data_IF_307447850045
#
_entry.id   IF_307447850045
#
_cell.length_a   1.000
_cell.length_b   1.000
_cell.length_c   1.000
_cell.angle_alpha   90.00
_cell.angle_beta   90.00
_cell.angle_gamma   90.00
#
_symmetry.space_group_name_H-M   'P 1'
#
loop_
_entity.id
_entity.type
_entity.pdbx_description
1 polymer ?
#
# COMPACT_ATOMS: atom_id res chain seq x y z
N UNK A 1 -11.37 -36.97 -1.00
CA UNK A 1 -9.67 -36.47 -0.63
C UNK A 1 -9.08 -35.01 -1.44
N UNK A 2 -9.48 -35.17 -2.56
CA UNK A 2 -9.01 -34.27 -3.70
C UNK A 2 -9.54 -32.44 -3.35
N UNK A 3 -10.73 -32.75 -3.36
CA UNK A 3 -11.51 -31.71 -2.88
C UNK A 3 -11.69 -31.14 -1.25
N UNK A 4 -11.63 -32.11 -0.47
CA UNK A 4 -10.96 -31.62 0.83
C UNK A 4 -9.61 -31.01 1.18
N UNK A 5 -8.71 -31.31 0.40
CA UNK A 5 -7.14 -30.49 -0.07
C UNK A 5 -7.81 -29.12 -0.01
N UNK A 6 -8.24 -28.97 -1.43
CA UNK A 6 -8.33 -27.98 -2.12
C UNK A 6 -9.34 -27.02 -1.10
N UNK A 7 -10.29 -27.50 -0.50
CA UNK A 7 -11.10 -26.66 0.63
C UNK A 7 -10.26 -26.25 1.44
N UNK A 8 -9.17 -27.07 2.39
CA UNK A 8 -8.40 -26.57 3.17
C UNK A 8 -7.48 -25.61 3.23
N UNK A 9 -7.09 -25.52 1.39
CA UNK A 9 -6.07 -24.99 1.19
C UNK A 9 -6.49 -23.42 0.61
N UNK A 10 -8.16 -23.49 0.53
CA UNK A 10 -8.62 -21.97 0.16
C UNK A 10 -8.80 -21.52 1.29
N UNK A 11 -9.32 -22.80 2.43
CA UNK A 11 -9.56 -21.78 3.74
C UNK A 11 -8.35 -20.86 4.62
N UNK A 12 -6.95 -21.92 4.76
CA UNK A 12 -6.11 -21.61 5.08
C UNK A 12 -5.68 -20.04 3.84
N UNK A 13 -5.90 -20.08 2.73
CA UNK A 13 -5.24 -18.67 2.04
C UNK A 13 -6.58 -17.58 2.41
N UNK A 14 -7.49 -17.47 2.58
CA UNK A 14 -8.32 -16.69 2.65
C UNK A 14 -7.99 -16.48 4.12
N UNK A 15 -7.46 -17.13 5.64
CA UNK A 15 -7.12 -16.96 6.60
C UNK A 15 -5.67 -15.79 6.88
N UNK A 16 -4.91 -16.21 5.98
CA UNK A 16 -3.75 -15.37 5.62
C UNK A 16 -3.98 -14.16 4.64
N UNK A 17 -5.17 -14.22 4.18
CA UNK A 17 -5.17 -12.82 3.51
C UNK A 17 -5.71 -12.13 4.81
N UNK A 18 -6.84 -12.36 5.36
CA UNK A 18 -6.56 -11.52 6.32
C UNK A 18 -6.03 -11.10 7.55
N UNK A 19 -5.35 -12.31 8.11
CA UNK A 19 -3.79 -11.99 8.70
C UNK A 19 -3.10 -11.12 8.06
N UNK A 20 -2.96 -10.48 6.90
CA UNK A 20 -1.98 -9.89 5.98
C UNK A 20 -2.85 -8.51 5.91
N UNK A 21 -3.76 -8.25 5.39
CA UNK A 21 -4.71 -6.83 5.34
C UNK A 21 -4.70 -6.66 6.76
N UNK A 22 -5.15 -7.29 7.39
CA UNK A 22 -5.33 -6.77 9.12
C UNK A 22 -3.55 -5.50 9.42
N UNK A 23 -2.66 -6.54 9.72
CA UNK A 23 -1.53 -5.88 9.32
C UNK A 23 -1.02 -4.77 8.87
N UNK A 24 -1.45 -4.60 7.63
CA UNK A 24 -1.07 -3.37 6.76
C UNK A 24 -1.56 -2.43 7.29
N UNK A 25 -3.07 -2.43 7.49
CA UNK A 25 -4.57 -1.75 8.28
C UNK A 25 -3.51 -1.39 9.46
N UNK A 26 -3.34 -1.86 10.52
CA UNK A 26 -2.48 -1.18 11.60
C UNK A 26 -1.82 -1.11 11.91
N UNK A 27 -0.43 -1.28 11.09
CA UNK A 27 0.85 -0.78 11.32
C UNK A 27 1.60 0.05 9.81
N UNK A 28 0.94 -0.44 8.86
CA UNK A 28 1.63 0.40 7.92
C UNK A 28 1.00 1.54 7.02
N UNK A 29 -0.77 2.00 7.74
CA UNK A 29 -0.75 3.32 7.67
C UNK A 29 -0.68 4.45 8.03
N UNK A 30 0.08 5.04 7.33
CA UNK A 30 0.08 6.80 7.80
C UNK A 30 -0.79 7.61 8.18
N UNK A 31 -1.30 7.50 9.62
CA UNK A 31 -1.97 8.42 9.46
C UNK A 31 -2.05 10.20 9.49
N UNK A 32 -0.90 10.59 9.72
CA UNK A 32 -0.66 12.08 10.24
C UNK A 32 -0.30 12.77 8.08
N UNK A 33 0.24 11.92 7.59
CA UNK A 33 0.22 12.55 6.34
C UNK A 33 -0.25 12.04 5.18
N UNK A 34 -0.81 10.68 5.62
CA UNK A 34 -1.10 9.82 4.44
C UNK A 34 -0.55 9.37 3.56
N UNK A 35 -0.76 7.81 3.19
CA UNK A 35 -0.13 6.78 1.97
C UNK A 35 1.08 5.41 3.40
N UNK A 36 1.56 4.78 2.86
CA UNK A 36 1.91 4.07 3.45
C UNK A 36 3.08 3.58 3.55
N UNK A 37 3.63 3.02 5.47
CA UNK A 37 5.41 3.23 5.20
C UNK A 37 5.29 1.62 5.14
N UNK A 38 6.52 1.27 4.63
CA UNK A 38 7.00 -0.22 4.25
C UNK A 38 8.19 -0.90 4.99
N UNK A 39 8.49 0.25 5.63
CA UNK A 39 9.93 -0.22 6.21
C UNK A 39 9.46 -0.52 7.76
N UNK A 40 8.64 -1.92 8.14
CA UNK A 40 8.02 -2.04 9.41
C UNK A 40 9.12 -3.36 9.68
N UNK A 41 9.28 -3.39 11.31
CA UNK A 41 9.75 -4.58 11.62
C UNK A 41 8.79 -5.45 11.88
N UNK A 42 9.34 -7.01 12.18
CA UNK A 42 8.55 -7.96 12.25
C UNK A 42 6.88 -7.99 13.35
N UNK A 43 7.48 -6.78 14.55
CA UNK A 43 5.90 -6.93 15.44
C UNK A 43 5.46 -5.33 14.60
N UNK A 44 5.35 -4.44 13.48
CA UNK A 44 5.03 -3.78 13.30
C UNK A 44 5.67 -2.47 13.15
N UNK A 45 6.29 -2.15 14.14
CA UNK A 45 7.36 -1.06 14.16
C UNK A 45 7.46 -0.48 13.09
N UNK A 46 7.34 1.08 12.81
CA UNK A 46 8.08 1.37 11.68
C UNK A 46 9.78 1.97 11.93
N UNK A 47 10.59 1.44 11.18
CA UNK A 47 11.56 1.77 11.69
C UNK A 47 12.19 2.84 10.52
N UNK A 48 11.68 3.09 9.18
CA UNK A 48 12.05 4.28 8.71
C UNK A 48 10.86 4.59 7.91
N UNK A 49 10.16 6.06 7.79
CA UNK A 49 10.16 6.95 7.51
C UNK A 49 9.75 7.31 5.81
N UNK A 50 10.56 7.26 5.33
CA UNK A 50 10.71 7.32 3.96
C UNK A 50 9.49 6.18 3.13
N UNK A 51 9.07 7.02 1.98
CA UNK A 51 7.91 6.70 1.49
C UNK A 51 8.23 6.08 -0.12
N UNK A 52 8.33 4.82 -0.31
CA UNK A 52 8.37 4.38 -1.88
C UNK A 52 7.08 4.42 -2.81
N UNK A 53 7.24 5.30 -3.50
CA UNK A 53 6.10 5.74 -4.54
C UNK A 53 5.60 4.40 -5.09
N UNK A 54 6.04 3.22 -5.14
CA UNK A 54 5.53 2.07 -6.10
C UNK A 54 4.69 1.20 -5.01
N UNK A 55 5.13 1.84 -3.41
CA UNK A 55 4.21 0.66 -2.65
C UNK A 55 2.89 1.46 -2.07
N UNK A 56 3.02 2.94 -2.47
CA UNK A 56 2.04 3.61 -2.29
C UNK A 56 0.47 3.63 -3.52
N UNK A 57 1.19 3.16 -4.77
CA UNK A 57 0.57 2.80 -5.69
C UNK A 57 -0.21 1.44 -5.45
N UNK A 58 0.86 0.26 -5.17
CA UNK A 58 0.73 -0.70 -5.01
C UNK A 58 -0.67 -1.12 -3.99
N UNK A 59 -0.48 -0.19 -3.33
CA UNK A 59 -1.24 -0.29 -1.73
C UNK A 59 -2.92 0.10 -1.98
N UNK A 60 -2.40 1.04 -2.79
CA UNK A 60 -3.94 1.93 -3.31
C UNK A 60 -4.58 0.45 -4.24
N UNK A 61 -4.37 0.17 -5.40
CA UNK A 61 -4.18 -1.00 -5.82
C UNK A 61 -4.96 -2.03 -5.00
N UNK A 62 -4.11 -2.45 -4.29
CA UNK A 62 -4.44 -3.87 -3.64
C UNK A 62 -5.70 -3.72 -2.96
N UNK A 63 -5.86 -2.41 -1.84
CA UNK A 63 -7.32 -2.29 -1.14
C UNK A 63 -8.60 -1.99 -2.30
N UNK A 64 -8.36 -1.50 -3.40
CA UNK A 64 -9.45 -1.28 -4.30
C UNK A 64 -9.94 -2.83 -5.04
N UNK A 65 -8.86 -3.34 -5.10
CA UNK A 65 -9.18 -4.63 -5.69
C UNK A 65 -9.84 -5.63 -4.50
N UNK A 66 -9.41 -5.37 -3.64
CA UNK A 66 -10.10 -5.91 -1.89
C UNK A 66 -11.91 -6.09 -2.20
N UNK A 67 -11.66 -4.52 -2.49
CA UNK A 67 -13.51 -3.87 -2.06
C UNK A 67 -13.83 -4.01 -3.24
N UNK A 68 -13.28 -4.55 -4.52
CA UNK A 68 -13.70 -4.96 -6.16
C UNK A 68 -14.50 -6.35 -5.55
N UNK A 69 -13.57 -7.40 -5.18
CA UNK A 69 -13.59 -8.81 -5.34
C UNK A 69 -14.69 -9.34 -3.94
N UNK A 70 -14.34 -8.77 -2.62
CA UNK A 70 -14.91 -8.96 -1.68
C UNK A 70 -15.84 -8.19 -1.04
N UNK A 71 -16.24 -7.10 -1.85
CA UNK A 71 -17.25 -6.29 -1.36
C UNK A 71 -16.24 -5.09 -0.39
N UNK A 72 -17.20 -4.34 -0.43
CA UNK A 72 -16.74 -2.65 0.38
C UNK A 72 -16.82 -3.34 1.47
N UNK A 73 -15.14 -2.75 2.46
CA UNK A 73 -15.29 -2.09 3.36
C UNK A 73 -14.58 -0.71 3.62
N UNK A 74 -14.91 -0.06 4.77
CA UNK A 74 -14.64 1.41 4.99
C UNK A 74 -13.67 1.17 5.22
N UNK A 75 -12.73 0.34 5.85
CA UNK A 75 -11.34 0.97 6.36
C UNK A 75 -10.19 0.65 4.90
N UNK A 76 -11.08 -0.21 3.87
CA UNK A 76 -10.26 -0.68 2.34
C UNK A 76 -10.45 0.78 1.98
N UNK A 77 -11.36 1.47 2.17
CA UNK A 77 -12.12 2.17 1.30
C UNK A 77 -10.71 3.48 1.54
N UNK A 78 -10.66 3.76 2.99
CA UNK A 78 -10.05 5.05 3.44
C UNK A 78 -8.31 4.63 3.05
N UNK A 79 -8.20 3.42 3.35
CA UNK A 79 -6.57 2.68 3.25
C UNK A 79 -6.54 3.32 1.67
N UNK A 80 -7.22 2.69 0.57
CA UNK A 80 -6.48 3.11 -1.07
C UNK A 80 -6.94 4.78 -1.13
N UNK A 81 -7.89 4.91 -0.71
CA UNK A 81 -8.32 6.90 -0.64
C UNK A 81 -6.62 7.94 -0.27
N UNK A 82 -6.46 7.14 0.74
CA UNK A 82 -4.86 7.75 1.49
C UNK A 82 -4.04 7.53 1.01
N UNK A 83 -3.66 5.96 0.39
CA UNK A 83 -2.79 6.17 -0.82
C UNK A 83 -2.62 6.95 -2.27
N UNK A 84 -4.05 7.30 -2.45
CA UNK A 84 -4.13 7.85 -4.01
C UNK A 84 -3.60 9.02 -3.67
N UNK A 85 -4.69 9.74 -2.68
CA UNK A 85 -4.49 11.42 -2.10
C UNK A 85 -3.19 11.90 -2.37
N UNK A 86 -2.25 11.04 -1.21
CA UNK A 86 -0.81 11.24 -1.11
C UNK A 86 0.27 10.76 -2.56
N UNK A 87 -0.42 9.87 -3.44
CA UNK A 87 0.50 10.12 -4.66
C UNK A 87 0.17 11.14 -5.57
N UNK A 88 -0.85 11.45 -5.35
CA UNK A 88 -1.32 12.40 -6.39
C UNK A 88 -0.94 13.53 -6.25
N UNK A 89 -0.51 13.84 -4.83
CA UNK A 89 -0.15 15.50 -4.32
C UNK A 89 1.00 15.22 -4.25
N UNK A 90 2.27 14.43 -3.94
CA UNK A 90 3.11 14.63 -3.61
C UNK A 90 4.04 13.78 -4.99
N UNK A 91 3.32 12.66 -5.07
CA UNK A 91 4.71 11.69 -5.77
C UNK A 91 4.94 11.63 -7.26
N UNK A 92 4.09 13.19 -8.00
CA UNK A 92 4.50 13.13 -9.49
C UNK A 92 5.07 14.35 -9.24
N UNK A 93 6.61 14.57 -10.17
CA UNK A 93 7.11 15.25 -10.68
C UNK A 93 6.45 16.08 -11.85
N UNK A 94 5.51 16.77 -11.75
CA UNK A 94 4.71 17.17 -12.61
C UNK A 94 6.12 18.61 -13.37
N UNK A 95 7.02 19.10 -13.22
CA UNK A 95 7.88 19.97 -12.94
C UNK A 95 9.17 18.90 -14.68
N UNK A 96 8.44 17.18 -14.70
CA UNK A 96 9.80 16.51 -15.25
C UNK A 96 8.99 15.61 -15.87
N UNK A 97 8.07 16.23 -16.69
CA UNK A 97 6.53 15.56 -17.90
C UNK A 97 6.33 14.60 -16.97
N UNK A 98 5.53 14.84 -15.85
CA UNK A 98 4.31 13.91 -14.80
C UNK A 98 5.00 12.58 -14.60
N UNK A 99 6.56 12.63 -14.60
CA UNK A 99 6.97 11.93 -14.18
C UNK A 99 7.23 11.20 -12.50
N UNK A 100 6.52 9.75 -12.47
CA UNK A 100 6.74 9.83 -10.70
C UNK A 100 8.10 9.56 -10.15
N UNK A 101 8.36 10.38 -8.71
CA UNK A 101 9.53 9.88 -8.00
C UNK A 101 9.72 8.58 -7.68
N UNK A 102 10.99 7.93 -7.51
CA UNK A 102 11.29 6.77 -7.08
C UNK A 102 10.49 6.67 -5.14
N UNK A 103 11.18 7.48 -4.31
CA UNK A 103 11.11 7.56 -2.73
C UNK A 103 10.81 8.92 -2.97
N UNK A 104 9.93 9.40 -1.92
CA UNK A 104 9.95 10.88 -0.88
C UNK A 104 9.87 10.37 0.35
N UNK A 105 10.14 11.88 1.29
CA UNK A 105 10.01 11.84 3.00
C UNK A 105 8.18 11.51 3.25
N UNK A 106 8.45 11.20 4.26
CA UNK A 106 7.20 11.25 5.16
C UNK A 106 6.02 12.26 4.70
N UNK A 107 6.79 13.64 4.70
CA UNK A 107 5.63 14.50 4.34
C UNK A 107 5.81 14.80 2.76
N UNK A 108 6.15 13.78 1.66
CA UNK A 108 6.11 13.85 0.78
C UNK A 108 7.25 14.78 0.07
N UNK A 109 8.29 15.15 0.80
CA UNK A 109 9.03 16.40 -0.05
C UNK A 109 10.28 15.12 -0.95
N UNK A 110 10.78 14.96 -2.16
CA UNK A 110 11.10 14.21 -2.74
C UNK A 110 12.96 13.76 -2.60
N UNK A 111 13.02 12.49 -1.95
CA UNK A 111 14.06 12.03 -2.23
C UNK A 111 14.90 12.02 -3.39
N UNK A 112 14.36 11.05 -4.29
CA UNK A 112 15.12 10.15 -5.55
C UNK A 112 14.17 10.62 -6.53
N UNK A 113 14.64 10.79 -7.36
CA UNK A 113 14.32 10.21 -8.78
C UNK A 113 14.47 9.85 -10.02
N UNK A 114 14.19 8.10 -10.39
CA UNK A 114 15.17 7.35 -11.52
C UNK A 114 14.64 7.46 -12.91
N UNK A 115 15.78 7.00 -13.47
CA UNK A 115 15.82 6.91 -14.92
C UNK A 115 14.41 5.95 -15.86
N UNK A 116 13.69 5.42 -14.78
CA UNK A 116 12.61 4.54 -15.34
C UNK A 116 11.59 5.36 -15.57
N UNK A 117 10.01 4.18 -16.43
CA UNK A 117 8.59 4.60 -16.41
C UNK A 117 8.19 4.17 -15.25
N UNK A 118 8.65 3.44 -14.53
CA UNK A 118 8.20 2.97 -13.56
C UNK A 118 8.08 3.46 -12.24
N UNK A 119 7.32 3.82 -11.65
CA UNK A 119 7.42 4.64 -10.05
C UNK A 119 5.96 4.30 -9.09
#
# INVERSE_FOLDING_TARGET
MEREKLQAWRDWVRAELESCVSFWLEHGMDKEHGGVYTCLTRDGKVFSTDKSVWMQGRCAWTFSYLCRVYGKKQEWLDAAKSCLDFLEEHCINRTAGDRLYFTVTADGKPLRQRRYCFS
#
